data_IF_205549535587
#
_entry.id   IF_205549535587
#
_cell.length_a   1.000
_cell.length_b   1.000
_cell.length_c   1.000
_cell.angle_alpha   90.00
_cell.angle_beta   90.00
_cell.angle_gamma   90.00
#
_symmetry.space_group_name_H-M   'P 1'
#
loop_
_entity.id
_entity.type
_entity.pdbx_description
1 polymer ?
#
# COMPACT_ATOMS: atom_id res chain seq x y z
N UNK A 1 -43.90 -33.31 -41.11
CA UNK A 1 -43.54 -33.46 -39.90
C UNK A 1 -43.16 -34.87 -39.32
N UNK A 2 -42.07 -35.34 -39.27
CA UNK A 2 -41.10 -36.37 -39.12
C UNK A 2 -40.56 -36.05 -36.78
N UNK A 3 -41.04 -36.78 -36.46
CA UNK A 3 -40.06 -36.93 -35.16
C UNK A 3 -39.31 -38.02 -35.14
N UNK A 4 -38.11 -36.93 -34.44
CA UNK A 4 -36.70 -37.65 -35.03
C UNK A 4 -36.60 -38.84 -33.68
N UNK A 5 -36.75 -40.21 -33.26
CA UNK A 5 -36.54 -40.82 -32.03
C UNK A 5 -35.36 -40.82 -31.57
N UNK A 6 -34.48 -40.15 -31.71
CA UNK A 6 -33.04 -40.13 -31.44
C UNK A 6 -32.40 -38.92 -30.13
N UNK A 7 -33.13 -38.85 -29.14
CA UNK A 7 -33.23 -38.00 -28.29
C UNK A 7 -33.10 -38.28 -27.16
N UNK A 8 -31.65 -38.95 -26.15
CA UNK A 8 -31.71 -39.36 -24.97
C UNK A 8 -32.12 -38.76 -24.19
N UNK A 9 -33.06 -39.16 -23.21
CA UNK A 9 -33.43 -38.44 -22.38
C UNK A 9 -32.44 -37.94 -21.20
N UNK A 10 -32.35 -36.92 -20.51
CA UNK A 10 -31.09 -36.25 -19.50
C UNK A 10 -31.89 -37.02 -18.28
N UNK A 11 -31.60 -37.56 -17.45
CA UNK A 11 -31.71 -37.72 -16.06
C UNK A 11 -31.40 -36.14 -15.33
N UNK A 12 -31.97 -35.69 -14.85
CA UNK A 12 -31.60 -34.25 -13.81
C UNK A 12 -30.72 -35.14 -12.96
N UNK A 13 -29.66 -35.04 -12.61
CA UNK A 13 -28.48 -34.69 -11.71
C UNK A 13 -29.44 -34.50 -10.06
N UNK A 14 -29.45 -35.05 -9.18
CA UNK A 14 -29.64 -34.92 -7.81
C UNK A 14 -29.16 -33.78 -6.87
N UNK A 15 -30.19 -32.66 -6.80
CA UNK A 15 -29.50 -31.54 -6.26
C UNK A 15 -28.12 -31.69 -5.02
N UNK A 16 -27.44 -31.45 -4.85
CA UNK A 16 -26.10 -31.65 -3.19
C UNK A 16 -27.31 -31.17 -2.31
N UNK A 17 -26.71 -31.74 -1.18
CA UNK A 17 -27.43 -31.25 0.13
C UNK A 17 -26.48 -29.94 0.43
N UNK A 18 -27.71 -29.32 0.87
CA UNK A 18 -27.26 -27.68 1.40
C UNK A 18 -26.08 -27.81 2.22
N UNK A 19 -25.12 -27.24 2.26
CA UNK A 19 -23.78 -27.06 3.23
C UNK A 19 -24.25 -26.04 3.98
N UNK A 20 -24.62 -25.75 5.31
CA UNK A 20 -24.88 -24.91 6.04
C UNK A 20 -23.73 -23.83 6.44
N UNK A 21 -23.60 -22.57 5.75
CA UNK A 21 -22.99 -21.67 5.84
C UNK A 21 -22.21 -21.24 7.06
N UNK A 22 -21.10 -21.50 7.36
CA UNK A 22 -20.73 -21.38 8.47
C UNK A 22 -20.42 -19.93 8.86
N UNK A 23 -20.59 -19.39 9.99
CA UNK A 23 -20.53 -17.76 9.97
C UNK A 23 -18.85 -17.07 9.66
N UNK A 24 -19.14 -16.33 8.74
CA UNK A 24 -17.59 -15.85 8.53
C UNK A 24 -17.02 -15.26 9.97
N UNK A 25 -16.00 -15.84 10.01
CA UNK A 25 -15.20 -15.91 10.81
C UNK A 25 -14.51 -14.13 11.20
N UNK A 26 -15.03 -13.67 12.61
CA UNK A 26 -14.39 -11.81 12.16
C UNK A 26 -13.33 -11.75 12.29
N UNK A 27 -13.33 -10.09 11.49
CA UNK A 27 -11.45 -10.02 11.16
C UNK A 27 -10.57 -9.97 12.36
N UNK A 28 -9.66 -10.44 12.43
CA UNK A 28 -8.62 -10.57 13.50
C UNK A 28 -8.51 -8.77 13.77
N UNK A 29 -8.81 -8.16 14.75
CA UNK A 29 -8.51 -6.91 14.80
C UNK A 29 -6.92 -6.71 15.67
N UNK A 30 -6.28 -6.40 14.50
CA UNK A 30 -4.60 -5.97 15.32
C UNK A 30 -5.29 -5.11 16.53
N UNK A 31 -4.38 -5.67 17.10
CA UNK A 31 -4.11 -5.56 18.93
C UNK A 31 -3.56 -4.01 19.33
N UNK A 32 -4.77 -2.77 18.99
CA UNK A 32 -4.06 -1.21 18.84
C UNK A 32 -3.74 -1.11 20.22
N UNK A 33 -2.84 -0.94 20.52
CA UNK A 33 -2.73 -0.50 22.15
C UNK A 33 -3.10 0.54 22.92
N UNK A 34 -2.96 1.31 21.87
CA UNK A 34 -3.44 2.65 22.53
C UNK A 34 -5.02 3.03 22.76
N UNK A 35 -5.82 2.14 21.91
CA UNK A 35 -7.13 2.27 21.70
C UNK A 35 -7.81 1.78 23.16
N UNK A 36 -7.02 1.12 23.31
CA UNK A 36 -7.42 -0.24 24.50
C UNK A 36 -6.74 0.98 25.77
N UNK A 37 -5.94 1.43 25.88
CA UNK A 37 -5.35 2.36 26.88
C UNK A 37 -6.00 3.50 26.94
N UNK A 38 -7.07 4.48 25.92
CA UNK A 38 -7.99 5.16 25.97
C UNK A 38 -8.86 4.71 27.17
N UNK A 39 -9.65 3.28 26.93
CA UNK A 39 -10.77 3.08 27.02
C UNK A 39 -10.88 2.44 28.76
N UNK A 40 -9.50 2.52 29.23
CA UNK A 40 -9.24 2.40 30.73
C UNK A 40 -9.51 3.71 31.43
N UNK A 41 -9.98 3.05 32.95
CA UNK A 41 -10.94 4.45 33.83
C UNK A 41 -9.67 4.82 34.11
N UNK A 42 -9.64 6.25 34.47
CA UNK A 42 -8.72 7.36 34.81
C UNK A 42 -7.67 6.95 35.83
N UNK A 43 -8.48 5.89 36.95
CA UNK A 43 -7.75 5.44 37.90
C UNK A 43 -6.49 4.39 37.08
N UNK A 44 -6.93 3.76 36.52
CA UNK A 44 -5.78 2.69 35.55
C UNK A 44 -4.64 3.75 35.00
N UNK A 45 -5.34 4.63 34.14
CA UNK A 45 -4.38 5.61 33.65
C UNK A 45 -3.14 6.58 34.62
N UNK A 46 -3.56 6.99 35.09
CA UNK A 46 -3.13 7.48 36.56
C UNK A 46 -1.61 6.28 37.12
N UNK A 47 -2.25 5.15 37.72
CA UNK A 47 -1.35 3.55 37.77
C UNK A 47 -0.12 3.57 37.20
N UNK A 48 -0.50 3.60 35.45
CA UNK A 48 0.53 3.08 34.61
C UNK A 48 1.47 4.53 34.48
N UNK A 49 1.35 5.30 34.24
CA UNK A 49 2.35 6.98 34.05
C UNK A 49 2.82 6.65 35.63
N UNK A 50 2.51 7.11 36.52
CA UNK A 50 3.18 6.56 37.99
C UNK A 50 3.91 5.57 38.04
N UNK A 51 3.96 4.47 37.42
CA UNK A 51 4.90 3.42 37.33
C UNK A 51 5.94 3.54 36.57
N UNK A 52 5.58 4.10 34.88
CA UNK A 52 6.70 4.47 34.52
C UNK A 52 8.02 5.28 34.56
N UNK A 53 6.96 6.58 35.51
CA UNK A 53 8.10 7.63 36.24
C UNK A 53 9.21 6.72 37.35
N UNK A 54 8.31 5.95 38.15
CA UNK A 54 9.35 5.33 38.88
C UNK A 54 10.18 4.27 38.50
N UNK A 55 9.73 3.91 37.68
CA UNK A 55 10.65 2.27 36.52
C UNK A 55 11.99 3.60 36.21
N UNK A 56 11.56 4.47 35.95
CA UNK A 56 12.77 5.30 34.64
C UNK A 56 13.66 6.01 36.22
N UNK A 57 12.95 6.65 36.94
CA UNK A 57 14.01 6.89 38.08
C UNK A 57 14.98 6.04 38.71
N UNK A 58 14.17 4.62 39.19
CA UNK A 58 15.29 3.57 39.76
C UNK A 58 16.07 3.31 38.53
N UNK A 59 15.56 2.88 37.39
CA UNK A 59 16.75 2.85 36.03
C UNK A 59 18.16 4.09 36.05
N UNK A 60 17.41 5.13 36.51
CA UNK A 60 18.95 6.37 36.78
C UNK A 60 19.39 6.36 37.47
N UNK A 61 18.53 5.76 38.99
CA UNK A 61 19.43 5.79 39.76
C UNK A 61 20.55 4.75 39.65
N UNK A 62 20.44 3.73 39.59
CA UNK A 62 21.29 2.45 39.14
C UNK A 62 22.42 3.03 38.12
N UNK A 63 21.82 3.80 37.39
CA UNK A 63 23.45 4.12 37.10
C UNK A 63 24.29 5.13 37.11
N UNK A 64 24.03 5.83 38.28
CA UNK A 64 24.96 6.95 39.26
C UNK A 64 25.28 5.88 40.08
N UNK A 65 25.38 4.52 40.55
CA UNK A 65 25.91 3.71 41.40
C UNK A 65 27.43 3.03 40.20
N UNK A 66 27.61 3.39 39.29
CA UNK A 66 28.31 2.20 38.38
C UNK A 66 29.45 3.19 38.09
N UNK A 67 29.39 4.45 38.60
CA UNK A 67 30.48 5.33 37.73
C UNK A 67 31.67 5.33 39.12
N UNK A 68 32.21 4.53 38.99
CA UNK A 68 33.46 4.34 39.81
C UNK A 68 34.73 3.17 39.53
N UNK A 69 35.78 3.74 38.60
CA UNK A 69 36.35 2.29 37.38
C UNK A 69 35.95 2.43 36.09
N UNK A 70 36.68 3.62 35.73
CA UNK A 70 38.01 2.82 34.86
C UNK A 70 38.06 4.45 33.54
N UNK A 71 39.03 5.09 33.98
CA UNK A 71 40.32 5.79 33.18
C UNK A 71 41.11 5.22 32.44
N UNK A 72 40.89 4.89 31.38
CA UNK A 72 42.25 4.91 30.56
C UNK A 72 42.26 4.68 28.99
N UNK A 73 42.27 5.78 28.65
CA UNK A 73 42.90 6.20 27.84
C UNK A 73 42.42 5.99 26.27
N UNK A 74 41.79 6.80 25.16
CA UNK A 74 43.27 6.87 24.01
C UNK A 74 42.53 7.90 23.18
N UNK A 75 43.29 9.31 23.72
CA UNK A 75 43.32 10.66 22.37
C UNK A 75 43.57 10.08 21.71
N UNK A 76 43.04 10.18 20.00
CA UNK A 76 43.63 9.89 18.87
C UNK A 76 42.57 11.07 18.23
N UNK A 77 43.09 12.04 18.03
CA UNK A 77 43.20 13.03 17.03
C UNK A 77 41.63 13.43 16.00
N UNK A 78 41.41 14.25 16.76
CA UNK A 78 40.65 15.27 15.33
C UNK A 78 40.94 15.03 13.86
N UNK A 79 39.72 15.00 13.40
CA UNK A 79 39.45 15.42 11.47
C UNK A 79 38.53 15.73 11.78
N UNK A 80 38.95 17.10 10.72
CA UNK A 80 37.63 17.96 10.52
C UNK A 80 36.93 17.25 9.29
N UNK A 81 35.84 17.31 8.87
CA UNK A 81 35.26 16.96 8.01
C UNK A 81 35.52 18.75 7.10
N UNK A 82 36.31 18.23 5.86
CA UNK A 82 36.29 19.08 4.53
C UNK A 82 34.69 19.62 4.30
N UNK A 83 34.22 20.50 4.45
CA UNK A 83 33.27 21.48 3.39
C UNK A 83 33.61 21.42 2.08
N UNK A 84 32.77 20.41 1.09
CA UNK A 84 32.92 20.25 -0.16
C UNK A 84 32.09 21.48 -0.52
N UNK A 85 33.45 22.32 -0.66
CA UNK A 85 33.26 23.29 -1.85
C UNK A 85 32.70 23.71 -3.53
N UNK A 86 31.82 24.25 -3.69
CA UNK A 86 31.14 23.99 -4.86
C UNK A 86 31.83 24.89 -6.10
N UNK A 87 32.39 23.96 -7.06
CA UNK A 87 33.21 24.39 -7.50
C UNK A 87 32.56 24.32 -9.04
N UNK A 88 32.58 25.74 -9.38
CA UNK A 88 32.07 26.17 -10.52
C UNK A 88 32.82 25.13 -11.71
N UNK A 89 32.40 24.40 -12.91
CA UNK A 89 32.90 24.01 -14.25
C UNK A 89 33.21 24.73 -14.78
N UNK A 90 34.26 25.24 -15.54
CA UNK A 90 34.60 25.97 -16.79
C UNK A 90 33.38 25.48 -18.21
N UNK A 91 32.79 26.31 -18.60
CA UNK A 91 31.85 26.27 -19.67
C UNK A 91 33.48 26.43 -21.21
N UNK A 92 33.05 25.36 -21.62
CA UNK A 92 33.68 25.40 -22.52
C UNK A 92 32.45 24.98 -23.88
N UNK A 93 33.52 26.17 -25.53
CA UNK A 93 32.81 26.33 -25.79
C UNK A 93 32.53 24.95 -26.99
N UNK A 94 31.81 24.22 -27.06
CA UNK A 94 31.75 23.24 -28.08
C UNK A 94 30.96 23.45 -29.13
N UNK A 95 31.75 23.46 -30.35
CA UNK A 95 31.44 24.23 -32.03
C UNK A 95 29.66 23.37 -32.05
N UNK A 96 28.61 23.62 -33.22
CA UNK A 96 28.01 23.00 -33.32
C UNK A 96 28.31 21.80 -34.78
N UNK A 97 28.12 20.39 -34.07
CA UNK A 97 28.25 19.80 -34.87
C UNK A 97 26.77 19.37 -35.82
N UNK A 98 27.06 19.17 -37.31
CA UNK A 98 25.80 19.19 -38.04
C UNK A 98 24.78 18.04 -37.44
N UNK A 99 23.37 18.33 -37.45
CA UNK A 99 22.37 17.68 -36.98
C UNK A 99 22.52 16.61 -38.28
N UNK A 100 22.04 15.15 -37.83
CA UNK A 100 22.03 14.37 -38.69
C UNK A 100 20.32 14.41 -38.98
N UNK A 101 20.11 14.55 -40.18
CA UNK A 101 18.34 14.00 -41.21
C UNK A 101 17.89 12.91 -40.65
N UNK A 102 16.98 13.45 -39.97
CA UNK A 102 15.74 12.23 -39.35
C UNK A 102 15.14 11.36 -40.26
N UNK A 103 15.11 10.11 -39.96
CA UNK A 103 14.80 9.01 -41.20
C UNK A 103 13.73 9.10 -40.50
N UNK A 104 12.96 8.73 -41.52
CA UNK A 104 11.68 8.29 -41.71
C UNK A 104 11.14 7.71 -40.59
N UNK A 105 9.97 7.69 -39.77
CA UNK A 105 9.51 7.18 -38.54
C UNK A 105 8.29 5.86 -39.31
N UNK A 106 8.76 5.16 -38.93
CA UNK A 106 7.38 4.11 -39.28
C UNK A 106 5.77 4.68 -38.56
N UNK A 107 5.03 4.46 -39.93
CA UNK A 107 3.79 5.17 -39.81
C UNK A 107 3.20 3.91 -38.57
N UNK A 108 2.68 4.64 -37.42
CA UNK A 108 1.78 3.71 -36.63
C UNK A 108 0.65 2.98 -37.14
N UNK A 109 0.52 1.34 -37.04
CA UNK A 109 -0.09 0.65 -37.18
C UNK A 109 -1.42 1.35 -36.37
N UNK A 110 -3.11 1.34 -36.66
CA UNK A 110 -3.39 1.74 -35.81
C UNK A 110 -4.38 0.19 -35.01
N UNK A 111 -4.10 0.91 -33.83
CA UNK A 111 -4.24 -0.58 -32.76
C UNK A 111 -5.67 -0.20 -32.55
N UNK A 112 -6.56 -1.11 -33.27
CA UNK A 112 -7.87 -1.54 -32.71
C UNK A 112 -8.26 -1.51 -31.39
N UNK A 113 -9.17 -0.98 -30.75
CA UNK A 113 -9.47 -0.85 -29.35
C UNK A 113 -10.16 -2.27 -28.93
N UNK A 114 -9.67 -3.27 -27.58
CA UNK A 114 -10.12 -4.04 -27.17
C UNK A 114 -12.22 -3.55 -26.72
N UNK A 115 -13.05 -4.68 -27.71
CA UNK A 115 -14.24 -4.79 -27.52
C UNK A 115 -14.21 -5.30 -25.63
N UNK A 116 -14.87 -3.90 -24.98
CA UNK A 116 -15.52 -4.62 -23.16
C UNK A 116 -16.00 -5.54 -23.51
N UNK A 117 -15.91 -6.92 -23.02
CA UNK A 117 -17.22 -7.43 -22.90
C UNK A 117 -18.29 -6.86 -21.43
N UNK A 118 -19.51 -6.54 -21.19
CA UNK A 118 -19.49 -6.21 -20.16
C UNK A 118 -19.79 -6.74 -18.93
N UNK A 119 -19.16 -6.85 -18.32
CA UNK A 119 -18.98 -7.47 -16.57
C UNK A 119 -20.16 -6.94 -15.67
N UNK A 120 -21.12 -7.73 -15.13
CA UNK A 120 -22.11 -7.09 -14.39
C UNK A 120 -21.46 -5.67 -13.73
N UNK A 121 -22.05 -4.68 -13.50
CA UNK A 121 -21.53 -3.25 -12.59
C UNK A 121 -21.62 -3.61 -11.03
N UNK A 122 -21.07 -4.73 -10.67
CA UNK A 122 -20.51 -4.82 -9.04
C UNK A 122 -19.54 -3.81 -8.44
N UNK A 123 -19.04 -3.67 -9.61
CA UNK A 123 -17.89 -2.09 -9.40
C UNK A 123 -18.11 -1.36 -8.19
N UNK A 124 -17.40 -1.14 -6.84
CA UNK A 124 -17.51 0.34 -6.35
C UNK A 124 -17.83 1.84 -7.06
N UNK A 125 -18.65 2.48 -7.01
CA UNK A 125 -19.05 3.75 -7.84
C UNK A 125 -19.48 3.62 -9.53
N UNK A 126 -19.42 2.11 -9.51
CA UNK A 126 -20.14 1.61 -11.23
C UNK A 126 -18.63 1.83 -12.37
N UNK A 127 -17.62 1.66 -11.46
CA UNK A 127 -16.27 2.00 -11.98
C UNK A 127 -16.54 0.61 -13.00
N UNK A 128 -15.89 1.14 -14.34
CA UNK A 128 -15.42 0.19 -15.66
C UNK A 128 -15.11 -1.44 -14.89
N UNK A 129 -14.01 -1.54 -13.97
CA UNK A 129 -13.37 -2.67 -14.18
C UNK A 129 -13.74 -3.40 -13.09
N UNK A 130 -14.76 -3.45 -13.08
CA UNK A 130 -16.04 -3.95 -11.78
C UNK A 130 -15.23 -3.90 -10.58
N UNK A 131 -14.00 -3.46 -9.94
CA UNK A 131 -13.41 -3.47 -8.95
C UNK A 131 -14.35 -2.97 -7.79
N UNK A 132 -14.45 -3.78 -6.43
CA UNK A 132 -14.80 -3.36 -5.60
C UNK A 132 -14.25 -4.10 -4.21
N UNK A 133 -14.83 -3.99 -2.85
CA UNK A 133 -14.63 -4.45 -1.57
C UNK A 133 -14.11 -5.71 -1.08
N UNK A 134 -15.15 -6.66 -1.74
CA UNK A 134 -15.66 -7.96 -1.69
C UNK A 134 -14.22 -8.16 -1.47
N UNK A 135 -13.63 -9.66 -1.25
CA UNK A 135 -12.36 -10.11 -0.96
C UNK A 135 -12.43 -10.93 -2.26
N UNK A 136 -11.09 -10.22 -3.09
CA UNK A 136 -10.91 -11.15 -4.36
C UNK A 136 -9.17 -10.97 -4.99
N UNK A 137 -8.95 -11.09 -6.20
CA UNK A 137 -7.65 -10.85 -6.82
C UNK A 137 -7.27 -9.45 -6.16
N UNK A 138 -5.98 -9.33 -5.91
CA UNK A 138 -5.38 -7.64 -5.25
C UNK A 138 -4.88 -6.92 -6.32
N UNK A 139 -5.07 -5.61 -6.75
CA UNK A 139 -4.81 -5.06 -7.94
C UNK A 139 -3.48 -4.25 -7.80
N UNK A 140 -2.35 -5.09 -7.78
CA UNK A 140 -1.16 -4.01 -8.52
C UNK A 140 -1.04 -4.02 -9.89
N UNK A 141 -1.35 -3.89 -10.67
CA UNK A 141 -1.27 -2.95 -11.80
C UNK A 141 -2.56 -2.50 -12.87
N UNK A 142 -2.77 -1.52 -11.73
CA UNK A 142 -3.80 -0.41 -11.96
C UNK A 142 -4.10 -0.10 -13.51
N UNK A 143 -4.87 -0.43 -14.66
CA UNK A 143 -5.04 0.66 -15.95
C UNK A 143 -4.89 2.25 -15.33
N UNK A 144 -4.33 2.57 -16.56
CA UNK A 144 -3.80 4.23 -16.79
C UNK A 144 -4.86 4.79 -16.53
N UNK A 145 -5.88 4.63 -16.85
CA UNK A 145 -6.83 5.82 -16.75
C UNK A 145 -7.56 5.42 -14.94
N UNK A 146 -7.06 4.98 -14.20
CA UNK A 146 -7.53 4.85 -12.71
C UNK A 146 -7.59 5.82 -11.94
N UNK A 147 -6.57 6.74 -12.03
CA UNK A 147 -6.63 8.00 -11.21
C UNK A 147 -7.74 8.99 -12.24
N UNK A 148 -8.23 8.90 -13.19
CA UNK A 148 -9.10 9.77 -13.96
C UNK A 148 -10.41 9.49 -13.16
N UNK A 149 -10.72 8.59 -12.75
CA UNK A 149 -11.99 7.75 -11.97
C UNK A 149 -12.13 7.98 -10.55
N UNK A 150 -10.95 7.36 -10.00
CA UNK A 150 -10.49 7.46 -8.52
C UNK A 150 -10.10 8.50 -8.16
N UNK A 151 -9.63 9.06 -7.31
CA UNK A 151 -9.31 10.24 -6.64
C UNK A 151 -7.93 9.15 -6.05
N UNK A 152 -6.91 9.92 -6.56
CA UNK A 152 -5.61 8.96 -6.44
C UNK A 152 -4.54 9.74 -5.31
N UNK A 153 -4.15 9.56 -4.74
CA UNK A 153 -2.73 10.27 -3.79
C UNK A 153 -1.29 10.65 -4.76
N UNK A 154 -1.19 12.01 -4.57
CA UNK A 154 0.08 12.23 -5.47
C UNK A 154 0.97 11.28 -5.97
N UNK A 155 1.34 10.48 -5.22
CA UNK A 155 2.35 8.98 -5.12
C UNK A 155 2.19 7.94 -5.88
N UNK A 156 1.06 7.71 -6.53
CA UNK A 156 0.05 6.63 -6.70
C UNK A 156 0.46 5.78 -8.50
N UNK A 157 1.31 6.75 -8.62
CA UNK A 157 1.54 6.23 -10.20
C UNK A 157 2.99 5.19 -9.92
N UNK A 158 3.76 5.86 -8.85
CA UNK A 158 4.96 5.80 -8.70
C UNK A 158 5.54 4.51 -7.66
N UNK A 159 4.05 4.26 -6.80
CA UNK A 159 3.67 3.12 -6.18
C UNK A 159 3.44 2.03 -6.30
N UNK A 160 4.19 1.17 -5.04
CA UNK A 160 4.68 -0.20 -5.37
C UNK A 160 3.53 -0.83 -4.23
N UNK A 161 2.98 -2.35 -4.98
CA UNK A 161 1.92 -2.58 -3.94
C UNK A 161 0.85 -3.19 -4.74
N UNK A 162 -0.33 -3.18 -3.87
CA UNK A 162 -1.96 -3.21 -4.40
C UNK A 162 -2.79 -1.69 -3.94
N UNK A 163 -3.62 -1.41 -5.13
CA UNK A 163 -4.62 -0.63 -4.61
C UNK A 163 -4.93 -0.63 -3.32
N UNK A 164 -5.47 0.29 -1.93
CA UNK A 164 -5.89 0.39 -1.31
C UNK A 164 -6.65 1.47 -1.14
N UNK A 165 -7.31 1.85 -0.38
CA UNK A 165 -8.61 2.88 -0.05
C UNK A 165 -7.90 3.53 1.24
N UNK A 166 -7.15 4.62 1.32
CA UNK A 166 -7.11 5.27 2.39
C UNK A 166 -8.25 5.96 3.49
N UNK A 167 -7.73 6.58 4.35
CA UNK A 167 -8.42 7.01 5.40
C UNK A 167 -9.36 8.30 5.17
N UNK A 168 -8.60 9.30 4.34
CA UNK A 168 -9.61 10.10 3.85
C UNK A 168 -10.15 10.16 2.31
N UNK A 169 -10.59 8.89 1.85
CA UNK A 169 -11.04 8.19 1.09
C UNK A 169 -10.17 8.20 -0.29
N UNK A 170 -9.01 8.37 -0.25
CA UNK A 170 -7.69 8.67 -1.26
C UNK A 170 -7.66 7.33 -1.53
N UNK A 171 -7.38 7.06 -2.96
CA UNK A 171 -6.72 5.63 -3.48
C UNK A 171 -4.77 6.10 -3.31
N UNK A 172 -4.57 4.92 -3.12
CA UNK A 172 -2.54 4.57 -2.84
C UNK A 172 -2.91 3.17 -3.79
N UNK A 173 -1.32 3.17 -4.10
CA UNK A 173 -1.02 1.76 -4.70
C UNK A 173 0.53 1.54 -3.69
N UNK A 174 0.03 1.68 -2.33
CA UNK A 174 1.28 1.31 -1.23
C UNK A 174 1.04 0.02 -0.33
N UNK A 175 -0.14 -0.76 -0.76
CA UNK A 175 -1.06 -1.53 0.03
C UNK A 175 0.00 -2.57 0.37
N UNK A 176 -0.06 -3.33 1.38
CA UNK A 176 0.98 -4.15 1.41
C UNK A 176 1.94 -4.05 2.02
N UNK A 177 2.44 -2.72 1.93
CA UNK A 177 3.58 -1.81 3.07
C UNK A 177 3.07 -1.26 4.40
N UNK A 178 4.32 -2.14 5.20
CA UNK A 178 4.05 -1.07 6.66
C UNK A 178 3.74 0.33 6.74
N UNK A 179 4.23 1.24 5.56
CA UNK A 179 4.16 2.36 5.84
C UNK A 179 2.61 2.95 4.50
N UNK A 180 1.61 2.29 3.93
CA UNK A 180 0.53 2.51 3.83
C UNK A 180 -0.39 3.18 4.04
N UNK A 181 -0.55 4.68 3.20
CA UNK A 181 -1.37 5.86 3.55
C UNK A 181 -1.53 6.53 4.79
N UNK A 182 0.31 6.61 4.81
CA UNK A 182 0.94 6.57 6.04
C UNK A 182 0.54 8.01 6.35
N UNK A 183 0.69 9.41 5.61
CA UNK A 183 0.36 10.45 5.44
C UNK A 183 -1.78 10.30 5.16
N UNK A 184 -1.85 9.80 5.04
CA UNK A 184 -3.26 10.19 4.66
C UNK A 184 -3.89 8.97 5.63
N UNK A 185 -3.79 9.19 6.86
CA UNK A 185 -4.82 8.59 7.91
C UNK A 185 -4.91 7.12 8.04
N UNK A 186 -3.63 6.42 7.60
CA UNK A 186 -3.75 4.99 7.25
C UNK A 186 -4.71 4.29 6.05
N UNK A 187 -4.46 3.14 6.05
CA UNK A 187 -5.50 2.33 4.67
C UNK A 187 -7.20 2.04 5.76
N UNK A 188 -7.88 2.27 4.60
CA UNK A 188 -8.89 1.35 5.47
C UNK A 188 -9.70 0.55 5.32
N UNK A 189 -9.50 0.27 3.80
CA UNK A 189 -9.59 -1.28 3.08
C UNK A 189 -8.69 -1.21 1.88
N UNK A 190 -8.91 -2.65 1.04
CA UNK A 190 -8.23 -3.31 -0.19
C UNK A 190 -9.49 -3.34 -1.61
N UNK A 191 -8.86 -2.84 -2.57
CA UNK A 191 -10.14 -2.83 -3.64
C UNK A 191 -9.20 -3.62 -4.08
N UNK A 192 -10.40 -4.99 -4.63
CA UNK A 192 -10.51 -6.02 -5.35
C UNK A 192 -10.65 -6.17 -6.46
N UNK A 193 -9.80 -7.11 -7.79
CA UNK A 193 -10.85 -7.20 -9.28
C UNK A 193 -11.33 -8.96 -8.68
N UNK A 194 -11.98 -9.09 -9.48
CA UNK A 194 -12.78 -10.53 -9.99
C UNK A 194 -12.30 -10.89 -10.90
#
# INVERSE_FOLDING_TARGET
MYDDPTQPHFIPLPSPPFLPLTPPRPPRQPFAPWAWYRKQSKKVQGGIGCFTIFVVLMLCLSCASASAHMFSGNFLASQPSPAVKTQDTPMNPFSPTPMPTPKPSPTPTPIQPPTPSPAPATGVNRNPWGYDFNPGNVITNPPAGFCGYFNCISSFSSGKGYVVECKDGQYSKSGGRSSACSRDGGVSRTLYSH
#
